data_IF_031873390765
#
_entry.id   IF_031873390765
#
_cell.length_a   1.000
_cell.length_b   1.000
_cell.length_c   1.000
_cell.angle_alpha   90.00
_cell.angle_beta   90.00
_cell.angle_gamma   90.00
#
_symmetry.space_group_name_H-M   'P 1'
#
loop_
_entity.id
_entity.type
_entity.pdbx_description
1 polymer ?
#
# COMPACT_ATOMS: atom_id res chain seq x y z
N UNK A 1 -23.87 13.01 29.44
CA UNK A 1 -23.15 11.51 29.22
C UNK A 1 -24.13 10.76 28.35
N UNK A 2 -25.48 10.34 27.73
CA UNK A 2 -26.23 9.84 27.03
C UNK A 2 -25.82 10.15 25.58
N UNK A 3 -26.12 11.38 25.55
CA UNK A 3 -25.89 12.37 24.32
C UNK A 3 -24.47 12.27 23.58
N UNK A 4 -23.31 12.41 24.53
CA UNK A 4 -21.91 12.23 23.61
C UNK A 4 -21.57 10.31 23.31
N UNK A 5 -22.19 10.03 24.02
CA UNK A 5 -22.32 8.29 23.30
C UNK A 5 -23.08 8.13 22.23
N UNK A 6 -24.33 8.60 21.96
CA UNK A 6 -25.03 8.47 21.01
C UNK A 6 -23.97 8.44 19.74
N UNK A 7 -23.65 10.17 20.36
CA UNK A 7 -22.65 10.75 19.34
C UNK A 7 -21.52 10.04 18.80
N UNK A 8 -20.82 9.54 19.60
CA UNK A 8 -19.56 8.35 19.33
C UNK A 8 -20.36 7.88 18.32
N UNK A 9 -21.04 6.58 18.60
CA UNK A 9 -21.34 5.55 18.25
C UNK A 9 -22.13 6.34 16.53
N UNK A 10 -22.77 6.78 16.34
CA UNK A 10 -22.79 7.79 15.21
C UNK A 10 -22.11 7.52 14.44
N UNK A 11 -20.46 8.44 14.93
CA UNK A 11 -19.46 8.91 14.19
C UNK A 11 -18.79 7.06 13.84
N UNK A 12 -18.59 6.68 14.71
CA UNK A 12 -18.04 5.42 14.42
C UNK A 12 -18.51 4.62 13.30
N UNK A 13 -20.39 4.26 13.42
CA UNK A 13 -20.77 4.00 11.71
C UNK A 13 -20.68 4.85 10.64
N UNK A 14 -20.36 5.95 10.69
CA UNK A 14 -20.35 6.87 9.38
C UNK A 14 -18.40 6.60 8.93
N UNK A 15 -17.72 6.68 9.95
CA UNK A 15 -16.13 6.17 9.66
C UNK A 15 -16.76 4.21 9.15
N UNK A 16 -17.01 4.01 9.42
CA UNK A 16 -17.00 2.57 8.81
C UNK A 16 -17.55 2.76 8.04
N UNK A 17 -18.79 2.89 7.95
CA UNK A 17 -19.28 2.88 6.28
C UNK A 17 -18.89 3.67 5.12
N UNK A 18 -18.06 4.97 5.77
CA UNK A 18 -17.20 5.50 4.45
C UNK A 18 -16.06 4.70 3.87
N UNK A 19 -15.68 3.85 4.74
CA UNK A 19 -14.35 2.67 4.49
C UNK A 19 -14.65 1.26 3.81
N UNK A 20 -16.14 1.13 3.93
CA UNK A 20 -16.77 0.12 3.17
C UNK A 20 -16.99 0.81 1.95
N UNK A 21 -17.45 1.38 1.45
CA UNK A 21 -17.66 2.64 0.35
C UNK A 21 -16.61 3.14 -0.82
N UNK A 22 -15.64 2.96 -0.08
CA UNK A 22 -14.35 2.95 -0.80
C UNK A 22 -13.35 2.09 -0.83
N UNK A 23 -13.66 1.55 -1.93
CA UNK A 23 -12.47 -0.15 -1.95
C UNK A 23 -11.40 0.32 -2.21
N UNK A 24 -10.55 -0.51 -1.58
CA UNK A 24 -9.07 -0.09 -2.01
C UNK A 24 -8.84 -0.10 -4.00
N UNK A 25 -8.12 0.90 -4.49
CA UNK A 25 -7.91 0.93 -5.78
C UNK A 25 -6.31 0.69 -5.80
N UNK A 26 -5.82 -0.11 -6.81
CA UNK A 26 -4.60 -0.32 -7.54
C UNK A 26 -4.45 0.88 -8.37
N UNK A 27 -3.37 1.71 -7.81
CA UNK A 27 -3.36 2.78 -9.30
C UNK A 27 -2.15 2.56 -10.35
N UNK A 28 -1.04 1.62 -9.70
CA UNK A 28 0.28 1.38 -9.96
C UNK A 28 0.67 0.03 -9.54
N UNK A 29 1.61 -0.66 -10.60
CA UNK A 29 2.23 -1.85 -10.54
C UNK A 29 3.51 -2.22 -11.32
N UNK A 30 4.67 -1.67 -10.23
CA UNK A 30 5.75 -1.50 -10.79
C UNK A 30 7.02 -2.66 -10.61
N UNK A 31 7.49 -3.62 -11.70
CA UNK A 31 8.36 -4.59 -11.61
C UNK A 31 9.86 -3.91 -11.65
N UNK A 32 10.27 -4.12 -10.25
CA UNK A 32 11.56 -2.47 -10.15
C UNK A 32 13.04 -4.14 -10.34
N UNK A 33 12.91 -4.94 -9.86
CA UNK A 33 13.55 -6.10 -10.14
C UNK A 33 13.09 -7.58 -10.53
N UNK A 34 14.03 -9.02 -11.19
CA UNK A 34 12.90 -9.80 -11.01
C UNK A 34 12.36 -10.46 -10.03
N UNK A 35 12.55 -9.97 -8.78
CA UNK A 35 11.83 -10.18 -7.64
C UNK A 35 11.53 -9.30 -7.30
N UNK A 36 11.57 -7.95 -7.21
CA UNK A 36 10.84 -6.87 -6.43
C UNK A 36 9.80 -6.31 -7.23
N UNK A 37 8.72 -6.21 -6.45
CA UNK A 37 7.16 -5.49 -7.00
C UNK A 37 6.97 -4.45 -6.07
N UNK A 38 6.31 -3.23 -6.92
CA UNK A 38 6.06 -1.64 -6.41
C UNK A 38 4.49 -1.64 -6.37
N UNK A 39 3.97 -1.65 -5.80
CA UNK A 39 2.20 -1.82 -5.59
C UNK A 39 2.23 -0.21 -5.14
N UNK A 40 0.98 0.60 -6.11
CA UNK A 40 0.70 1.93 -5.46
C UNK A 40 -0.46 1.91 -5.72
N UNK A 41 -1.28 1.85 -4.38
CA UNK A 41 -2.64 1.57 -3.83
C UNK A 41 -3.21 3.21 -3.05
N UNK A 42 -4.69 2.77 -3.85
CA UNK A 42 -5.48 4.30 -2.70
C UNK A 42 -6.31 3.46 -2.11
N UNK A 43 -6.77 3.97 -0.65
CA UNK A 43 -8.20 3.73 -0.08
C UNK A 43 -7.43 2.39 0.87
N UNK A 44 -6.29 1.80 0.56
CA UNK A 44 -5.58 0.79 1.71
C UNK A 44 -6.07 0.94 2.76
N UNK A 45 -6.77 -0.95 3.17
CA UNK A 45 -6.99 -0.86 4.58
C UNK A 45 -5.89 -0.75 6.02
N UNK A 46 -6.89 -0.20 6.93
CA UNK A 46 -6.26 0.20 8.07
C UNK A 46 -5.51 -0.71 8.97
N UNK A 47 -6.21 -1.77 8.87
CA UNK A 47 -6.10 -2.76 10.28
C UNK A 47 -5.27 -3.76 9.78
N UNK A 48 -3.78 -4.21 10.90
CA UNK A 48 -3.00 -5.09 10.36
C UNK A 48 -3.69 -5.95 9.50
N UNK A 49 -4.95 -7.01 10.05
CA UNK A 49 -5.70 -7.98 8.98
C UNK A 49 -5.97 -7.79 7.92
N UNK A 50 -6.72 -6.62 8.05
CA UNK A 50 -7.43 -5.84 6.59
C UNK A 50 -6.35 -5.97 5.39
N UNK A 51 -5.16 -5.36 5.68
CA UNK A 51 -4.22 -5.20 4.87
C UNK A 51 -4.04 -6.35 4.01
N UNK A 52 -3.48 -7.61 5.23
CA UNK A 52 -2.62 -8.92 4.83
C UNK A 52 -4.10 -9.34 4.02
N UNK A 53 -5.75 -9.37 4.47
CA UNK A 53 -6.53 -10.27 3.90
C UNK A 53 -7.18 -9.74 2.65
N UNK A 54 -6.72 -7.94 2.22
CA UNK A 54 -6.59 -7.57 0.95
C UNK A 54 -5.51 -8.22 -0.01
N UNK A 55 -4.25 -7.96 0.58
CA UNK A 55 -3.10 -8.86 -0.37
C UNK A 55 -3.79 -10.17 -0.35
N UNK A 56 -4.40 -11.05 -0.04
CA UNK A 56 -4.31 -12.54 -0.20
C UNK A 56 -5.46 -12.72 -1.26
N UNK A 57 -5.95 -11.75 -1.28
CA UNK A 57 -7.40 -11.80 -2.02
C UNK A 57 -6.96 -11.31 -4.06
N UNK A 58 -6.21 -10.12 -3.98
CA UNK A 58 -5.62 -9.51 -5.11
C UNK A 58 -4.41 -9.82 -5.72
N UNK A 59 -3.36 -10.47 -5.04
CA UNK A 59 -2.30 -11.34 -5.18
C UNK A 59 -1.98 -11.10 -6.90
N UNK A 60 -3.26 -12.44 -7.18
CA UNK A 60 -3.04 -13.15 -7.88
C UNK A 60 -3.67 -12.36 -9.47
N UNK A 61 -3.97 -11.62 -9.44
CA UNK A 61 -4.45 -10.41 -9.90
C UNK A 61 -3.64 -9.48 -10.38
N UNK A 62 -2.29 -9.33 -9.31
CA UNK A 62 -1.15 -8.76 -9.47
C UNK A 62 -0.17 -9.42 -10.31
N UNK A 63 0.28 -10.36 -9.81
CA UNK A 63 0.87 -11.38 -10.73
C UNK A 63 0.57 -11.89 -12.07
N UNK A 64 -0.71 -11.57 -12.52
CA UNK A 64 -0.93 -12.02 -14.07
C UNK A 64 -0.45 -11.17 -14.53
N UNK A 65 -0.03 -9.56 -14.34
CA UNK A 65 0.35 -8.55 -15.12
C UNK A 65 2.09 -8.29 -15.00
N UNK A 66 2.46 -9.24 -14.29
CA UNK A 66 4.32 -9.56 -14.37
C UNK A 66 4.16 -11.07 -14.59
N UNK A 67 6.08 -10.74 -15.06
CA UNK A 67 6.19 -11.88 -15.83
C UNK A 67 6.93 -12.45 -14.56
N UNK A 68 7.11 -13.16 -13.42
CA UNK A 68 7.73 -13.58 -12.25
C UNK A 68 7.77 -14.78 -11.66
N UNK A 69 8.66 -15.40 -11.09
CA UNK A 69 8.57 -16.75 -10.21
C UNK A 69 7.95 -16.37 -8.80
N UNK A 70 7.18 -16.69 -8.51
CA UNK A 70 5.81 -16.79 -7.95
C UNK A 70 6.53 -17.25 -6.17
N UNK A 71 7.87 -18.19 -6.61
CA UNK A 71 8.14 -19.03 -5.35
C UNK A 71 9.30 -17.67 -4.57
N UNK A 72 10.24 -16.89 -5.03
CA UNK A 72 10.55 -15.76 -4.42
C UNK A 72 10.54 -14.33 -4.39
N UNK A 73 9.79 -13.81 -3.83
CA UNK A 73 9.39 -12.07 -4.26
C UNK A 73 9.66 -11.45 -2.89
N UNK A 74 9.24 -9.93 -3.20
CA UNK A 74 9.53 -9.28 -2.27
C UNK A 74 8.28 -8.40 -2.68
N UNK A 75 7.02 -7.58 -2.00
CA UNK A 75 6.34 -7.19 -2.64
C UNK A 75 6.17 -5.47 -1.50
N UNK A 76 6.43 -4.64 -2.14
CA UNK A 76 6.54 -3.25 -0.73
C UNK A 76 4.90 -2.18 -1.64
N UNK A 77 4.02 -2.44 -0.57
CA UNK A 77 2.86 -1.56 -1.08
C UNK A 77 3.14 -0.01 -0.35
N UNK A 78 2.71 1.08 -1.12
CA UNK A 78 2.75 2.26 -0.94
C UNK A 78 1.14 2.84 -1.24
N UNK A 79 0.58 3.41 -0.03
CA UNK A 79 -0.92 4.05 -0.09
C UNK A 79 -0.64 5.68 -0.47
N UNK A 80 -0.39 5.83 -1.66
CA UNK A 80 -0.20 6.80 -2.03
C UNK A 80 -0.75 7.62 -3.50
N UNK A 81 -0.27 8.14 -3.92
CA UNK A 81 -0.77 9.32 -5.24
C UNK A 81 0.48 9.86 -5.76
N UNK A 82 0.77 9.74 -7.14
CA UNK A 82 2.03 9.83 -8.07
C UNK A 82 1.80 11.70 -8.21
N UNK A 83 3.01 11.81 -7.70
CA UNK A 83 3.54 13.02 -8.27
C UNK A 83 4.65 13.59 -8.80
N UNK A 84 4.92 14.53 -9.37
CA UNK A 84 6.38 15.40 -10.13
C UNK A 84 7.59 14.81 -9.33
N UNK A 85 8.61 15.25 -9.75
CA UNK A 85 9.40 15.42 -8.98
C UNK A 85 10.09 17.04 -8.93
N UNK A 86 10.23 17.60 -8.08
CA UNK A 86 10.69 18.83 -8.15
C UNK A 86 11.89 19.18 -8.23
N UNK A 87 12.56 18.28 -8.28
CA UNK A 87 14.08 18.44 -8.48
C UNK A 87 15.09 19.36 -6.96
N UNK A 88 14.11 19.03 -5.91
CA UNK A 88 14.67 19.86 -5.39
C UNK A 88 15.36 18.77 -3.83
N UNK A 89 15.90 19.08 -2.84
CA UNK A 89 16.27 18.04 -1.44
C UNK A 89 14.95 17.59 -0.91
N UNK A 90 14.21 17.75 -1.30
CA UNK A 90 12.74 17.47 -0.67
C UNK A 90 12.91 15.71 -1.57
N UNK A 91 13.09 15.60 -2.29
CA UNK A 91 13.12 14.68 -3.56
C UNK A 91 13.70 13.25 -3.27
N UNK A 92 14.64 13.44 -1.93
CA UNK A 92 15.01 12.49 -1.48
C UNK A 92 14.13 11.40 -0.31
N UNK A 93 13.20 11.48 -0.62
CA UNK A 93 12.10 11.12 0.31
C UNK A 93 10.92 10.88 -1.02
N UNK A 94 11.34 10.84 -2.64
CA UNK A 94 10.34 10.25 -3.24
C UNK A 94 11.13 8.31 -3.74
N UNK A 95 10.34 7.84 -4.46
CA UNK A 95 10.97 6.79 -5.09
C UNK A 95 9.72 6.65 -6.35
N UNK A 96 10.82 7.18 -7.45
CA UNK A 96 10.31 7.52 -8.72
C UNK A 96 10.49 6.18 -9.74
N UNK A 97 9.67 5.95 -10.66
CA UNK A 97 9.51 5.30 -11.46
C UNK A 97 9.85 5.46 -13.05
N UNK A 98 11.18 4.41 -13.43
CA UNK A 98 11.45 4.60 -15.10
C UNK A 98 10.65 4.32 -16.09
N UNK A 99 10.08 3.78 -15.66
CA UNK A 99 8.92 2.54 -16.74
C UNK A 99 7.45 3.57 -16.89
N UNK A 100 7.45 4.72 -16.25
CA UNK A 100 6.41 5.79 -16.61
C UNK A 100 7.11 6.84 -17.53
N UNK A 101 6.51 6.90 -18.29
CA UNK A 101 6.55 8.16 -19.70
C UNK A 101 6.36 9.45 -18.89
N UNK A 102 5.66 9.87 -18.12
CA UNK A 102 5.18 11.08 -17.58
C UNK A 102 5.64 12.02 -16.32
N UNK A 103 5.83 13.12 -16.41
CA UNK A 103 6.37 13.88 -15.35
C UNK A 103 5.88 13.48 -13.85
N UNK A 104 4.85 12.60 -13.96
CA UNK A 104 4.47 12.05 -12.77
C UNK A 104 4.67 11.29 -12.24
N UNK A 105 5.77 10.53 -12.14
CA UNK A 105 6.15 9.36 -12.43
C UNK A 105 6.92 9.03 -10.59
N UNK A 106 6.57 9.67 -10.04
CA UNK A 106 7.00 9.60 -8.47
C UNK A 106 6.11 9.46 -7.05
N UNK A 107 6.36 8.92 -6.56
CA UNK A 107 5.53 8.55 -5.13
C UNK A 107 6.59 8.34 -3.43
N UNK A 108 5.69 9.20 -2.86
CA UNK A 108 6.16 9.60 -1.06
C UNK A 108 6.55 8.41 -0.84
N UNK A 109 7.87 7.99 -0.41
CA UNK A 109 8.35 6.80 0.59
C UNK A 109 7.45 6.86 2.16
N UNK A 110 7.30 7.42 2.52
CA UNK A 110 6.55 7.89 4.00
C UNK A 110 5.26 6.27 3.69
N UNK A 111 4.20 6.64 3.37
CA UNK A 111 3.30 6.05 3.28
C UNK A 111 3.24 4.39 3.23
N UNK A 112 4.16 3.64 3.31
CA UNK A 112 4.26 1.98 3.11
C UNK A 112 3.91 1.23 4.37
N UNK A 113 2.50 0.79 4.16
CA UNK A 113 1.65 0.20 4.99
C UNK A 113 1.81 -1.24 5.02
N UNK A 114 2.43 -2.05 4.55
CA UNK A 114 2.38 -3.75 4.01
C UNK A 114 3.96 -3.90 2.99
N UNK A 115 5.05 -5.04 3.35
CA UNK A 115 5.77 -4.92 2.97
C UNK A 115 5.53 -6.93 3.28
N UNK A 116 5.66 -7.61 1.53
CA UNK A 116 5.35 -9.35 1.73
C UNK A 116 6.93 -9.25 1.78
N UNK A 117 7.04 -10.81 2.30
CA UNK A 117 8.32 -11.49 1.89
C UNK A 117 7.87 -12.90 1.32
N UNK A 118 8.24 -13.70 0.56
CA UNK A 118 8.02 -14.89 0.23
C UNK A 118 9.17 -14.96 -0.20
N UNK A 119 9.68 -16.45 0.83
CA UNK A 119 10.72 -16.78 0.30
C UNK A 119 11.02 -18.22 -0.28
N UNK A 120 11.64 -18.89 -0.87
CA UNK A 120 12.10 -20.10 -1.65
C UNK A 120 11.43 -21.29 -0.88
N UNK A 121 11.23 -21.32 0.26
CA UNK A 121 11.20 -21.91 1.25
C UNK A 121 9.40 -22.43 1.11
N UNK A 122 8.70 -21.33 0.62
CA UNK A 122 7.08 -20.94 0.88
C UNK A 122 6.95 -20.55 1.96
N UNK A 123 7.69 -20.22 2.71
CA UNK A 123 7.44 -18.96 4.20
C UNK A 123 7.13 -17.57 3.51
N UNK A 124 6.29 -17.11 4.46
CA UNK A 124 5.97 -15.53 3.96
C UNK A 124 5.36 -14.62 5.17
N UNK A 125 6.62 -13.84 4.96
CA UNK A 125 6.32 -13.14 5.72
C UNK A 125 5.50 -11.63 5.55
N UNK A 126 4.50 -11.15 6.67
CA UNK A 126 3.93 -9.67 6.71
C UNK A 126 4.59 -8.80 7.17
N UNK A 127 4.89 -7.84 7.04
CA UNK A 127 5.69 -6.63 7.70
C UNK A 127 5.01 -5.71 7.27
N UNK A 128 3.71 -5.03 8.74
CA UNK A 128 2.79 -4.08 8.74
C UNK A 128 3.88 -3.02 9.28
N UNK A 129 4.02 -1.42 8.99
CA UNK A 129 4.14 -0.55 9.26
C UNK A 129 3.22 -0.26 10.70
N UNK A 130 3.75 -0.11 11.90
CA UNK A 130 3.08 0.39 12.90
C UNK A 130 2.10 1.51 12.70
N UNK A 131 1.20 1.58 13.35
CA UNK A 131 0.52 3.43 12.93
C UNK A 131 1.54 4.33 13.72
N UNK A 132 2.03 3.79 15.34
CA UNK A 132 2.96 4.25 16.15
C UNK A 132 4.30 4.98 15.73
N UNK A 133 5.10 4.45 14.56
CA UNK A 133 6.33 4.63 13.77
C UNK A 133 6.12 6.31 13.82
N UNK A 134 5.00 7.01 12.72
CA UNK A 134 4.83 7.98 12.34
C UNK A 134 4.73 9.53 13.96
N UNK A 135 5.00 8.97 14.95
CA UNK A 135 5.02 9.68 16.35
C UNK A 135 6.28 9.77 16.83
N UNK A 136 7.47 9.05 16.43
CA UNK A 136 8.42 8.71 17.26
C UNK A 136 9.62 8.94 16.33
#
# INVERSE_FOLDING_TARGET
MKKILILVVIFSFVITGYRICHPTRIIGIHQVSENIIVLVVQHFPWTKQGKISWWQRNQSGVFSKLNIQENNYSVFIYNTCYKKDSGTDQDSDLLCFKDMATEESCISKENRPLIIWRYRDGHTEYTTESIFRRFY
#
